data_IF_832600580006
#
_entry.id   IF_832600580006
#
_cell.length_a   1.000
_cell.length_b   1.000
_cell.length_c   1.000
_cell.angle_alpha   90.00
_cell.angle_beta   90.00
_cell.angle_gamma   90.00
#
_symmetry.space_group_name_H-M   'P 1'
#
loop_
_entity.id
_entity.type
_entity.pdbx_description
1 polymer ?
#
# COMPACT_ATOMS: atom_id res chain seq x y z
N UNK A 1 -4.52 -53.55 -31.89
CA UNK A 1 -5.11 -52.44 -32.53
C UNK A 1 -5.95 -51.85 -31.15
N UNK A 2 -5.43 -51.53 -30.09
CA UNK A 2 -6.36 -51.57 -29.27
C UNK A 2 -5.59 -50.04 -28.97
N UNK A 3 -4.64 -49.13 -29.23
CA UNK A 3 -4.05 -48.43 -28.79
C UNK A 3 -4.48 -46.70 -28.48
N UNK A 4 -5.41 -46.71 -29.73
CA UNK A 4 -5.84 -45.23 -29.84
C UNK A 4 -7.11 -45.20 -29.07
N UNK A 5 -7.95 -46.05 -28.70
CA UNK A 5 -9.40 -46.42 -28.21
C UNK A 5 -9.15 -45.31 -26.45
N UNK A 6 -7.65 -46.01 -26.06
CA UNK A 6 -7.40 -45.73 -24.48
C UNK A 6 -7.18 -44.28 -24.52
N UNK A 7 -6.35 -43.58 -25.65
CA UNK A 7 -5.75 -42.51 -25.88
C UNK A 7 -7.04 -41.13 -25.54
N UNK A 8 -8.10 -41.46 -26.27
CA UNK A 8 -9.17 -40.49 -26.60
C UNK A 8 -10.13 -40.53 -25.05
N UNK A 9 -9.93 -41.61 -24.23
CA UNK A 9 -10.65 -41.73 -23.23
C UNK A 9 -10.11 -40.87 -21.93
N UNK A 10 -8.76 -41.35 -21.74
CA UNK A 10 -7.84 -40.44 -21.03
C UNK A 10 -8.22 -38.97 -21.44
N UNK A 11 -8.07 -38.47 -22.52
CA UNK A 11 -7.85 -36.91 -22.76
C UNK A 11 -9.39 -36.67 -22.45
N UNK A 12 -10.32 -37.06 -22.35
CA UNK A 12 -12.17 -36.89 -22.22
C UNK A 12 -12.25 -36.82 -20.75
N UNK A 13 -11.42 -37.42 -19.94
CA UNK A 13 -11.63 -37.45 -18.65
C UNK A 13 -10.52 -36.53 -17.47
N UNK A 14 -9.51 -35.94 -17.79
CA UNK A 14 -8.98 -35.20 -18.00
C UNK A 14 -9.34 -33.63 -18.00
N UNK A 15 -10.24 -33.37 -19.18
CA UNK A 15 -11.06 -32.22 -19.40
C UNK A 15 -12.02 -32.23 -18.43
N UNK A 16 -12.36 -33.43 -18.24
CA UNK A 16 -13.74 -33.37 -17.36
C UNK A 16 -13.31 -32.82 -15.76
N UNK A 17 -12.47 -33.49 -15.19
CA UNK A 17 -11.86 -32.83 -13.69
C UNK A 17 -11.52 -31.58 -13.92
N UNK A 18 -10.90 -30.95 -15.13
CA UNK A 18 -10.51 -29.31 -15.20
C UNK A 18 -11.97 -28.58 -15.25
N UNK A 19 -13.03 -29.02 -15.66
CA UNK A 19 -14.35 -28.34 -15.38
C UNK A 19 -15.24 -28.31 -14.38
N UNK A 20 -14.93 -29.50 -13.57
CA UNK A 20 -15.49 -30.12 -12.32
C UNK A 20 -14.69 -29.08 -11.03
N UNK A 21 -13.18 -29.33 -11.55
CA UNK A 21 -12.10 -28.56 -10.77
C UNK A 21 -12.77 -26.55 -10.37
N UNK A 22 -12.24 -26.12 -11.85
CA UNK A 22 -13.14 -24.85 -12.12
C UNK A 22 -14.34 -24.20 -11.43
N UNK A 23 -15.24 -25.23 -11.67
CA UNK A 23 -16.93 -25.09 -11.19
C UNK A 23 -16.83 -24.86 -9.41
N UNK A 24 -16.39 -25.51 -9.69
CA UNK A 24 -16.33 -25.55 -7.93
C UNK A 24 -15.23 -24.57 -7.02
N UNK A 25 -14.31 -24.30 -7.87
CA UNK A 25 -13.81 -22.66 -7.33
C UNK A 25 -14.40 -21.31 -7.97
N UNK A 26 -15.54 -21.26 -8.91
CA UNK A 26 -16.41 -20.16 -9.18
C UNK A 26 -17.55 -20.48 -8.02
N UNK A 27 -17.90 -21.84 -7.48
CA UNK A 27 -18.98 -21.24 -6.91
C UNK A 27 -18.54 -21.35 -5.51
N UNK A 28 -17.44 -21.23 -5.41
CA UNK A 28 -16.93 -20.85 -3.54
C UNK A 28 -17.04 -19.10 -3.86
N UNK A 29 -16.25 -18.42 -4.55
CA UNK A 29 -16.43 -17.22 -4.23
C UNK A 29 -17.64 -16.37 -4.21
N UNK A 30 -18.81 -16.69 -5.42
CA UNK A 30 -20.05 -16.76 -5.50
C UNK A 30 -20.78 -16.58 -3.51
N UNK A 31 -20.32 -17.39 -2.55
CA UNK A 31 -21.29 -17.98 -1.27
C UNK A 31 -20.45 -16.73 -0.43
N UNK A 32 -19.01 -16.47 -0.60
CA UNK A 32 -18.89 -15.41 0.14
C UNK A 32 -19.16 -14.04 -0.45
N UNK A 33 -19.21 -13.78 -0.81
CA UNK A 33 -19.91 -12.47 -1.26
C UNK A 33 -21.10 -12.08 -1.42
N UNK A 34 -22.20 -12.94 -0.85
CA UNK A 34 -23.57 -13.18 -0.86
C UNK A 34 -23.90 -13.09 1.11
N UNK A 35 -22.84 -14.13 1.39
CA UNK A 35 -23.14 -14.58 2.88
C UNK A 35 -22.13 -14.07 4.39
N UNK A 36 -20.99 -13.29 3.66
CA UNK A 36 -20.47 -12.86 4.52
C UNK A 36 -20.59 -11.45 6.11
N UNK A 37 -21.81 -11.33 5.57
CA UNK A 37 -22.45 -10.67 6.73
C UNK A 37 -23.49 -11.67 7.69
N UNK A 38 -23.10 -11.82 9.00
CA UNK A 38 -24.01 -12.04 10.02
C UNK A 38 -23.21 -13.89 10.48
N UNK A 39 -22.60 -13.96 11.33
CA UNK A 39 -22.88 -14.61 12.25
C UNK A 39 -21.48 -14.98 13.35
N UNK A 40 -21.44 -14.37 14.47
CA UNK A 40 -21.01 -15.10 15.89
C UNK A 40 -21.07 -13.72 16.86
N UNK A 41 -22.11 -14.20 17.83
CA UNK A 41 -22.09 -13.83 19.13
C UNK A 41 -23.04 -12.85 19.89
N UNK A 42 -24.59 -13.06 19.58
CA UNK A 42 -25.09 -12.91 21.22
C UNK A 42 -24.39 -12.69 22.19
N UNK A 43 -24.83 -11.99 23.04
CA UNK A 43 -25.10 -11.90 24.46
C UNK A 43 -25.55 -10.52 25.41
N UNK A 44 -27.05 -10.57 25.65
CA UNK A 44 -27.68 -9.74 26.33
C UNK A 44 -26.93 -9.61 27.32
N UNK A 45 -26.95 -8.16 27.21
CA UNK A 45 -27.75 -7.83 28.71
C UNK A 45 -27.46 -6.05 28.49
N UNK A 46 -28.79 -6.35 28.86
CA UNK A 46 -29.40 -4.49 28.97
C UNK A 46 -28.72 -3.53 30.09
N UNK A 47 -28.40 -2.70 29.97
CA UNK A 47 -28.03 -1.23 30.56
C UNK A 47 -28.42 -0.24 30.11
N UNK A 48 -29.16 0.68 30.57
CA UNK A 48 -29.40 1.91 30.29
C UNK A 48 -29.07 2.80 28.99
N UNK A 49 -30.04 3.54 28.53
CA UNK A 49 -29.46 4.58 27.73
C UNK A 49 -28.39 5.68 27.70
N UNK A 50 -26.82 5.17 27.20
CA UNK A 50 -26.09 6.18 27.53
C UNK A 50 -26.07 7.21 26.17
N UNK A 51 -26.77 8.26 26.57
CA UNK A 51 -26.56 9.47 25.77
C UNK A 51 -25.13 9.26 24.81
N UNK A 52 -25.36 9.23 23.49
CA UNK A 52 -23.94 9.24 22.64
C UNK A 52 -23.02 10.37 23.08
N UNK A 53 -21.59 9.51 23.21
CA UNK A 53 -20.39 10.56 23.78
C UNK A 53 -20.42 11.11 22.71
N UNK A 54 -19.91 12.52 22.54
CA UNK A 54 -19.79 13.08 21.58
C UNK A 54 -19.13 13.06 20.65
N UNK A 55 -19.46 12.88 19.12
CA UNK A 55 -18.12 12.31 18.33
C UNK A 55 -17.07 13.42 18.28
N UNK A 56 -15.97 12.36 18.25
CA UNK A 56 -14.37 12.71 17.94
C UNK A 56 -14.73 14.12 17.09
N UNK A 57 -13.93 14.84 17.32
CA UNK A 57 -14.36 16.33 16.81
C UNK A 57 -13.36 15.80 15.45
N UNK A 58 -14.37 16.20 14.70
CA UNK A 58 -13.98 16.53 12.99
C UNK A 58 -12.93 17.11 13.25
N UNK A 59 -11.32 16.80 13.12
CA UNK A 59 -10.46 17.43 12.73
C UNK A 59 -10.69 18.45 11.39
N UNK A 60 -11.18 19.88 11.04
CA UNK A 60 -11.56 20.75 9.96
C UNK A 60 -10.80 20.00 9.05
N UNK A 61 -10.94 19.02 8.17
CA UNK A 61 -10.68 19.53 6.86
C UNK A 61 -10.96 20.36 6.20
N UNK A 62 -9.66 21.44 6.46
CA UNK A 62 -9.78 22.69 5.60
C UNK A 62 -10.43 21.93 4.16
N UNK A 63 -11.05 23.32 3.64
CA UNK A 63 -11.93 23.13 2.19
C UNK A 63 -10.72 22.73 1.22
N UNK A 64 -11.06 21.19 0.77
CA UNK A 64 -9.81 20.78 -0.25
C UNK A 64 -10.54 21.61 -1.71
N UNK A 65 -9.94 22.56 -1.69
CA UNK A 65 -10.10 22.86 -3.17
C UNK A 65 -9.54 21.91 -4.23
N UNK A 66 -10.25 21.42 -4.95
CA UNK A 66 -9.29 20.55 -5.91
C UNK A 66 -8.52 21.50 -6.70
N UNK A 67 -7.52 20.39 -7.81
CA UNK A 67 -6.47 21.33 -8.42
C UNK A 67 -7.10 22.07 -9.18
N UNK A 68 -7.33 23.40 -9.10
CA UNK A 68 -7.11 24.42 -10.16
C UNK A 68 -5.67 23.96 -10.62
N UNK A 69 -5.33 23.91 -11.71
CA UNK A 69 -4.07 24.15 -12.24
C UNK A 69 -3.00 23.12 -11.95
N UNK A 70 -2.59 22.58 -13.02
CA UNK A 70 -1.71 21.16 -13.21
C UNK A 70 0.23 21.67 -12.60
N UNK A 71 0.14 22.29 -11.67
CA UNK A 71 0.96 22.64 -10.78
C UNK A 71 1.20 21.95 -9.71
N UNK A 72 2.44 21.08 -9.43
CA UNK A 72 2.60 20.14 -8.16
C UNK A 72 3.19 21.14 -7.13
N UNK A 73 2.48 21.06 -6.20
CA UNK A 73 2.19 21.93 -4.59
C UNK A 73 2.80 20.86 -3.81
N UNK A 74 4.31 21.23 -3.40
CA UNK A 74 4.65 20.57 -2.19
C UNK A 74 3.54 20.52 -0.94
N UNK A 75 3.70 19.25 -0.36
CA UNK A 75 2.56 18.95 0.72
C UNK A 75 2.84 17.78 1.60
N UNK A 76 2.98 17.95 3.46
CA UNK A 76 2.83 16.78 3.65
C UNK A 76 1.89 16.61 4.12
N UNK A 77 2.02 15.13 4.83
CA UNK A 77 0.69 14.54 5.25
C UNK A 77 0.85 13.43 6.36
N UNK A 78 0.43 13.50 7.43
CA UNK A 78 0.57 13.17 8.68
C UNK A 78 -0.35 11.77 8.71
N UNK A 79 0.24 10.71 9.28
CA UNK A 79 -0.78 9.62 8.93
C UNK A 79 0.75 8.09 9.23
N UNK A 80 -0.40 7.10 9.72
CA UNK A 80 0.42 6.03 9.35
C UNK A 80 0.46 4.78 8.26
N UNK A 81 1.34 4.59 7.68
CA UNK A 81 1.29 3.48 6.29
C UNK A 81 2.21 2.62 6.26
N UNK A 82 2.11 1.10 6.61
CA UNK A 82 2.55 0.20 6.67
C UNK A 82 3.17 -0.18 5.12
N UNK A 83 4.24 0.33 4.55
CA UNK A 83 4.66 0.27 3.46
C UNK A 83 6.13 -1.19 3.26
N UNK A 84 6.41 -1.91 2.29
CA UNK A 84 6.82 -3.44 2.31
C UNK A 84 7.83 -2.73 1.18
N UNK A 85 9.11 -2.86 1.00
CA UNK A 85 10.10 -2.82 0.02
C UNK A 85 11.28 -3.06 0.24
N UNK A 86 12.36 -2.68 -1.00
CA UNK A 86 13.99 -2.74 -0.44
C UNK A 86 14.14 -1.76 -0.28
N UNK A 87 15.76 -2.25 0.10
CA UNK A 87 16.69 -0.70 -0.02
C UNK A 87 17.80 -0.49 -0.45
N UNK A 88 18.18 -0.10 -1.78
CA UNK A 88 18.87 -0.07 -3.12
C UNK A 88 19.78 1.32 -3.13
N UNK A 89 20.83 0.98 -3.72
CA UNK A 89 21.76 2.37 -3.77
C UNK A 89 21.43 2.78 -5.58
N UNK A 90 20.58 3.50 -5.29
CA UNK A 90 20.14 3.84 -7.09
C UNK A 90 20.20 5.34 -7.07
N UNK A 91 20.22 6.05 -8.69
CA UNK A 91 20.52 6.98 -9.04
C UNK A 91 19.14 7.76 -8.45
N UNK A 92 19.35 9.18 -7.71
CA UNK A 92 18.45 10.49 -7.09
C UNK A 92 17.65 10.68 -8.34
N UNK A 93 16.78 10.96 -8.48
CA UNK A 93 15.74 10.97 -9.72
C UNK A 93 15.79 12.58 -9.65
N UNK A 94 16.33 13.18 -10.60
CA UNK A 94 16.72 14.53 -10.91
C UNK A 94 17.94 15.10 -10.46
N UNK A 95 18.99 13.80 -10.69
CA UNK A 95 20.30 14.06 -10.32
C UNK A 95 21.58 12.94 -10.72
N UNK A 96 22.18 13.16 -10.66
CA UNK A 96 23.83 12.54 -11.38
C UNK A 96 24.17 11.62 -10.30
N UNK A 97 23.57 11.53 -8.60
CA UNK A 97 24.31 11.56 -7.51
C UNK A 97 23.82 9.62 -7.16
N UNK A 98 24.55 8.84 -6.84
CA UNK A 98 23.75 7.75 -5.99
C UNK A 98 23.48 7.62 -4.63
N UNK A 99 22.73 7.08 -3.81
CA UNK A 99 22.00 7.73 -3.07
C UNK A 99 21.28 6.08 -2.52
N UNK A 100 21.09 5.87 -1.47
CA UNK A 100 20.45 4.60 -0.38
C UNK A 100 18.73 4.97 -0.56
N UNK A 101 17.68 3.97 -1.92
CA UNK A 101 16.68 4.63 -1.50
C UNK A 101 15.82 3.49 -1.10
N UNK A 102 14.43 3.83 -0.86
CA UNK A 102 13.55 2.80 -0.54
C UNK A 102 12.59 2.47 -1.47
N UNK A 103 12.55 1.32 -2.05
CA UNK A 103 12.56 0.64 -3.05
C UNK A 103 10.96 0.40 -2.34
N UNK A 104 9.48 0.89 -2.82
CA UNK A 104 8.20 0.50 -2.04
C UNK A 104 7.88 -0.82 -3.07
N UNK A 105 7.17 -2.01 -3.18
CA UNK A 105 6.77 -2.65 -3.72
C UNK A 105 5.68 -1.74 -4.36
N UNK A 106 4.86 -2.42 -5.41
CA UNK A 106 3.91 -1.62 -6.34
C UNK A 106 2.58 -1.92 -5.63
N UNK A 107 2.04 -2.87 -4.56
CA UNK A 107 1.25 -3.31 -4.23
C UNK A 107 0.91 -1.99 -3.04
N UNK A 108 2.39 -1.76 -2.17
CA UNK A 108 2.22 -0.76 -1.23
C UNK A 108 2.18 0.86 -1.52
N UNK A 109 2.30 1.16 -2.84
CA UNK A 109 1.82 2.19 -3.46
C UNK A 109 0.74 3.67 -3.24
N UNK A 110 -0.19 2.13 -3.51
CA UNK A 110 -1.77 2.54 -3.08
C UNK A 110 -2.14 3.57 -2.01
N UNK A 111 -1.08 2.88 -0.83
CA UNK A 111 -1.20 2.83 0.27
C UNK A 111 -0.76 4.62 0.45
N UNK A 112 -0.36 5.48 -0.54
CA UNK A 112 0.68 6.87 -0.40
C UNK A 112 -0.75 7.75 -0.28
N UNK A 113 -0.41 9.05 0.12
CA UNK A 113 -1.13 10.05 -0.61
C UNK A 113 -1.38 10.37 -1.68
N UNK A 114 -2.96 10.38 -1.82
CA UNK A 114 -3.25 10.95 -3.54
C UNK A 114 -2.62 11.22 -4.75
N UNK A 115 -2.08 12.90 -4.07
CA UNK A 115 -0.97 13.67 -5.16
C UNK A 115 0.39 13.09 -5.20
N UNK A 116 0.79 12.22 -4.55
CA UNK A 116 1.88 11.52 -4.67
C UNK A 116 1.93 10.39 -6.19
N UNK A 117 0.21 10.36 -6.74
CA UNK A 117 0.25 9.30 -7.67
C UNK A 117 0.37 10.31 -8.75
N UNK A 118 0.62 11.16 -8.53
CA UNK A 118 0.80 12.11 -9.92
C UNK A 118 2.44 13.15 -10.38
N UNK A 119 3.04 12.33 -10.28
CA UNK A 119 4.50 12.89 -11.11
C UNK A 119 3.56 13.04 -12.53
N UNK A 120 4.41 14.33 -12.99
CA UNK A 120 4.22 15.21 -14.39
C UNK A 120 4.41 14.54 -15.64
N UNK A 121 4.48 12.80 -15.47
CA UNK A 121 4.60 11.92 -16.54
C UNK A 121 3.72 10.58 -16.08
N UNK A 122 3.17 10.47 -14.84
CA UNK A 122 2.12 9.27 -14.15
C UNK A 122 3.46 8.19 -13.48
N UNK A 123 4.57 8.67 -13.31
CA UNK A 123 5.18 7.60 -12.76
C UNK A 123 5.07 8.13 -11.08
N UNK A 124 4.69 6.90 -10.53
CA UNK A 124 4.77 6.99 -8.99
C UNK A 124 6.13 6.82 -8.54
N UNK A 125 6.43 7.73 -7.86
CA UNK A 125 8.27 7.16 -7.87
C UNK A 125 7.99 6.13 -6.67
N UNK A 126 8.04 5.13 -6.91
CA UNK A 126 8.38 4.06 -5.78
C UNK A 126 9.72 3.66 -4.90
N UNK A 127 10.71 4.78 -5.41
CA UNK A 127 11.69 5.31 -4.59
C UNK A 127 10.83 6.13 -3.68
N UNK A 128 11.26 6.13 -2.04
CA UNK A 128 11.37 7.18 -1.10
C UNK A 128 12.75 7.33 -0.66
N UNK A 129 13.11 8.66 0.19
CA UNK A 129 14.02 8.90 0.95
C UNK A 129 13.07 8.61 1.94
N UNK A 130 14.13 7.78 3.00
CA UNK A 130 13.74 7.70 4.39
C UNK A 130 14.49 9.24 5.36
N UNK A 131 14.07 9.74 6.24
CA UNK A 131 14.96 10.94 6.52
C UNK A 131 15.30 10.47 7.97
N UNK A 132 14.55 9.99 8.66
CA UNK A 132 14.96 9.66 9.86
C UNK A 132 15.42 8.13 10.39
N UNK A 133 16.57 7.70 9.04
CA UNK A 133 16.58 6.47 8.75
C UNK A 133 17.76 5.78 10.19
N UNK A 134 17.69 5.20 11.26
CA UNK A 134 18.36 4.69 12.02
C UNK A 134 19.01 3.73 11.58
N UNK A 135 20.59 3.37 11.84
CA UNK A 135 21.57 2.17 11.44
C UNK A 135 21.03 1.08 12.01
N UNK A 136 20.34 0.90 12.64
CA UNK A 136 19.65 -0.79 12.66
C UNK A 136 18.51 -1.18 12.06
N UNK A 137 17.90 -0.12 11.60
CA UNK A 137 16.58 -0.40 10.17
C UNK A 137 17.49 -0.17 8.60
N UNK A 138 18.37 0.39 8.97
CA UNK A 138 19.06 0.44 7.10
C UNK A 138 19.67 -0.78 7.12
N UNK A 139 20.81 -1.57 8.38
CA UNK A 139 20.98 -3.10 8.19
C UNK A 139 20.01 -3.88 8.09
N UNK A 140 18.76 -3.71 8.54
CA UNK A 140 17.81 -4.47 8.05
C UNK A 140 16.95 -4.35 6.66
N UNK A 141 16.77 -3.41 6.40
CA UNK A 141 16.32 -3.25 5.08
C UNK A 141 16.99 -3.44 4.19
N UNK A 142 18.63 -3.44 3.81
CA UNK A 142 19.88 -3.59 3.55
C UNK A 142 19.26 -5.39 3.20
N UNK A 143 18.70 -6.28 3.88
CA UNK A 143 18.99 -7.95 3.98
C UNK A 143 18.04 -8.12 2.85
N UNK A 144 17.34 -7.07 2.83
CA UNK A 144 15.62 -7.28 2.14
C UNK A 144 15.63 -7.67 0.48
N UNK A 145 15.16 -8.70 -0.43
CA UNK A 145 15.02 -8.63 -1.38
C UNK A 145 13.75 -8.58 -1.96
N UNK A 146 13.83 -8.55 -3.88
CA UNK A 146 12.12 -8.61 -3.72
C UNK A 146 11.54 -9.68 -3.74
N UNK A 147 11.90 -10.91 -3.35
CA UNK A 147 11.41 -12.18 -2.92
C UNK A 147 10.88 -12.04 -1.94
N UNK A 148 11.20 -11.29 -0.74
CA UNK A 148 11.11 -10.90 0.42
C UNK A 148 11.30 -9.55 0.89
N UNK A 149 10.61 -8.42 0.96
CA UNK A 149 10.72 -6.72 1.35
C UNK A 149 10.47 -7.26 2.52
N UNK A 150 11.02 -5.96 3.26
CA UNK A 150 11.14 -5.56 4.23
C UNK A 150 9.92 -4.41 4.62
N UNK A 151 9.33 -4.62 5.70
CA UNK A 151 8.36 -3.46 6.43
C UNK A 151 8.47 -2.55 6.77
N UNK A 152 8.39 -1.58 6.59
CA UNK A 152 8.54 -0.46 7.57
C UNK A 152 7.31 0.36 8.09
N UNK A 153 6.96 1.18 9.16
CA UNK A 153 5.61 1.93 9.37
C UNK A 153 6.08 3.31 9.02
N UNK A 154 6.05 3.98 7.92
CA UNK A 154 5.85 5.70 8.01
C UNK A 154 5.20 6.34 9.27
N UNK A 155 4.86 7.30 9.53
CA UNK A 155 4.11 8.13 10.50
C UNK A 155 4.37 9.55 9.44
N UNK A 156 4.91 9.92 8.68
CA UNK A 156 4.91 11.26 7.88
C UNK A 156 5.47 11.12 6.26
N UNK A 157 5.04 11.88 5.18
CA UNK A 157 5.30 11.79 4.03
C UNK A 157 5.37 12.82 3.25
N UNK A 158 6.30 13.54 2.84
CA UNK A 158 6.45 14.94 2.36
C UNK A 158 6.61 14.70 0.75
N UNK A 159 5.65 15.05 0.39
CA UNK A 159 5.73 15.42 -1.46
C UNK A 159 6.93 16.64 -1.46
N UNK A 160 7.98 16.06 -2.37
CA UNK A 160 8.45 17.04 -3.40
C UNK A 160 8.08 17.11 -4.66
N UNK A 161 7.71 18.63 -5.29
CA UNK A 161 7.71 18.66 -6.68
C UNK A 161 8.68 18.80 -7.82
N UNK A 162 10.16 18.76 -7.29
CA UNK A 162 11.01 18.63 -8.08
C UNK A 162 12.11 17.68 -7.62
N UNK A 163 11.85 16.36 -6.87
CA UNK A 163 12.98 15.58 -6.38
C UNK A 163 11.95 14.06 -5.59
N UNK A 164 12.72 13.88 -4.89
CA UNK A 164 11.81 12.52 -4.34
C UNK A 164 10.92 12.51 -3.52
N UNK A 165 9.61 12.42 -3.34
CA UNK A 165 9.37 11.99 -1.71
C UNK A 165 10.09 11.29 -0.42
N UNK A 166 10.10 12.62 0.96
CA UNK A 166 10.77 11.95 1.63
C UNK A 166 9.78 11.67 2.72
N UNK A 167 10.02 10.47 3.45
CA UNK A 167 9.17 10.18 4.48
C UNK A 167 9.44 9.20 5.55
N UNK A 168 9.21 9.96 6.59
CA UNK A 168 9.82 9.65 8.37
C UNK A 168 8.66 8.55 9.11
N UNK A 169 10.09 7.70 9.85
CA UNK A 169 9.06 6.54 10.61
C UNK A 169 8.90 6.95 11.76
N UNK A 170 9.13 8.01 12.46
CA UNK A 170 8.95 9.31 13.45
C UNK A 170 7.76 10.31 13.17
N UNK A 171 6.81 10.82 14.33
CA UNK A 171 5.94 11.42 13.98
C UNK A 171 6.44 12.67 12.58
N UNK A 172 5.15 12.75 11.91
CA UNK A 172 6.00 13.92 10.43
C UNK A 172 6.60 15.11 10.97
N UNK A 173 5.41 16.14 11.66
CA UNK A 173 6.03 17.55 12.37
C UNK A 173 7.33 17.46 12.80
N UNK A 174 7.98 16.95 13.93
CA UNK A 174 9.31 16.39 13.77
C UNK A 174 10.49 16.52 12.79
N UNK A 175 10.24 15.06 12.45
CA UNK A 175 11.05 14.84 11.71
C UNK A 175 11.35 15.26 10.04
N UNK A 176 10.28 16.11 9.36
CA UNK A 176 9.97 16.57 7.94
C UNK A 176 10.10 18.11 8.10
N UNK A 177 10.08 19.02 9.57
CA UNK A 177 9.85 19.91 9.91
C UNK A 177 11.18 20.96 8.26
N UNK A 178 11.58 20.68 7.72
CA UNK A 178 13.22 21.41 7.58
C UNK A 178 12.38 21.30 5.98
N UNK A 179 11.21 20.29 5.54
CA UNK A 179 10.97 20.19 4.49
C UNK A 179 9.63 21.46 4.38
N UNK A 180 8.83 21.77 5.59
CA UNK A 180 7.65 22.66 5.09
C UNK A 180 8.21 24.17 5.35
N UNK A 181 9.09 24.18 5.78
CA UNK A 181 9.87 26.00 6.08
C UNK A 181 10.89 25.91 4.53
N UNK A 182 9.72 26.53 3.59
CA UNK A 182 10.36 27.41 2.50
C UNK A 182 9.17 28.39 2.11
#
# INVERSE_FOLDING_TARGET
MNKKIASELATGVILLAAVIVGGIFLAQDVRQSLFGGAAKGENKQVAAPIKPAAQPEKKQQAPVNGPEDGKCVAKLYEGEAALRGTYELTTIPGSTKKDWMFKIVKEDIEKLPDPAKTEKNGIISSLLFIEDLTPALAAKLKKATEEKPETITIKGFYLDCEGVSVVSIEPARLALAKYIKK
#
